data_IF_760372830885
#
_entry.id   IF_760372830885
#
_cell.length_a   1.000
_cell.length_b   1.000
_cell.length_c   1.000
_cell.angle_alpha   90.00
_cell.angle_beta   90.00
_cell.angle_gamma   90.00
#
_symmetry.space_group_name_H-M   'P 1'
#
loop_
_entity.id
_entity.type
_entity.pdbx_description
1 polymer ?
#
# COMPACT_ATOMS: atom_id res chain seq x y z
N UNK A 1 22.66 0.26 16.02
CA UNK A 1 22.91 -0.93 14.54
C UNK A 1 21.13 -0.49 14.38
N UNK A 2 20.19 0.28 13.54
CA UNK A 2 19.18 0.47 13.02
C UNK A 2 18.80 -0.51 11.89
N UNK A 3 17.98 -1.30 11.76
CA UNK A 3 17.27 -2.54 11.12
C UNK A 3 16.40 -1.58 10.07
N UNK A 4 16.06 -0.04 10.22
CA UNK A 4 14.90 0.11 8.59
C UNK A 4 15.32 0.70 7.68
N UNK A 5 16.61 0.31 7.28
CA UNK A 5 17.05 0.12 5.79
C UNK A 5 16.58 -1.23 5.37
N UNK A 6 16.33 -2.00 5.87
CA UNK A 6 15.80 -3.13 4.97
C UNK A 6 14.47 -3.82 4.53
N UNK A 7 13.80 -2.87 5.48
CA UNK A 7 11.96 -2.90 5.38
C UNK A 7 11.93 -1.88 4.37
N UNK A 8 12.61 -0.81 4.13
CA UNK A 8 12.54 0.17 3.10
C UNK A 8 12.96 -0.37 2.01
N UNK A 9 14.15 -0.92 2.06
CA UNK A 9 14.34 -1.67 0.71
C UNK A 9 13.07 -3.23 0.14
N UNK A 10 13.01 -3.51 1.51
CA UNK A 10 12.16 -4.96 0.88
C UNK A 10 11.04 -4.50 0.04
N UNK A 11 10.15 -3.30 1.04
CA UNK A 11 9.27 -2.19 0.60
C UNK A 11 9.04 -2.01 -1.12
N UNK A 12 10.25 -0.51 -1.30
CA UNK A 12 10.53 -0.54 -2.44
C UNK A 12 11.09 -1.79 -4.01
N UNK A 13 11.95 -2.78 -3.17
CA UNK A 13 11.57 -4.29 -3.82
C UNK A 13 10.04 -4.23 -4.76
N UNK A 14 9.35 -5.01 -3.51
CA UNK A 14 7.82 -4.68 -4.12
C UNK A 14 7.13 -4.28 -4.90
N UNK A 15 7.25 -2.84 -4.75
CA UNK A 15 7.13 -2.03 -5.48
C UNK A 15 7.79 -1.96 -7.08
N UNK A 16 9.22 -1.41 -6.91
CA UNK A 16 10.04 -1.74 -8.28
C UNK A 16 9.63 -3.52 -9.04
N UNK A 17 9.41 -4.30 -8.26
CA UNK A 17 8.94 -5.38 -9.40
C UNK A 17 7.99 -5.46 -9.99
N UNK A 18 6.37 -4.85 -9.00
CA UNK A 18 5.10 -4.69 -9.69
C UNK A 18 5.66 -3.46 -10.91
N UNK A 19 6.12 -2.82 -11.17
CA UNK A 19 6.44 -1.30 -12.02
C UNK A 19 7.40 -2.02 -13.33
N UNK A 20 8.32 -3.08 -12.80
CA UNK A 20 8.65 -3.30 -13.61
C UNK A 20 8.29 -4.37 -14.80
N UNK A 21 6.85 -5.27 -13.63
CA UNK A 21 6.50 -5.97 -14.40
C UNK A 21 5.27 -5.43 -15.35
N UNK A 22 4.89 -4.58 -14.86
CA UNK A 22 3.52 -3.57 -15.75
C UNK A 22 4.22 -3.03 -17.01
N UNK A 23 6.09 -2.62 -16.72
CA UNK A 23 6.43 -1.72 -18.32
C UNK A 23 6.90 -3.01 -19.22
N UNK A 24 6.99 -3.99 -18.62
CA UNK A 24 6.59 -5.62 -19.59
C UNK A 24 5.47 -5.54 -20.11
N UNK A 25 4.37 -5.87 -19.11
CA UNK A 25 2.99 -5.88 -20.13
C UNK A 25 2.03 -5.12 -19.38
N UNK A 26 2.52 -3.64 -20.31
CA UNK A 26 1.35 -2.79 -19.67
C UNK A 26 0.13 -3.03 -20.73
N UNK A 27 -0.66 -4.06 -19.56
CA UNK A 27 -2.23 -4.20 -20.45
C UNK A 27 -3.01 -3.37 -18.76
N UNK A 28 -4.66 -3.28 -19.26
CA UNK A 28 -5.56 -3.05 -18.35
C UNK A 28 -5.71 -3.54 -16.82
N UNK A 29 -5.23 -5.33 -17.37
CA UNK A 29 -5.60 -6.32 -16.33
C UNK A 29 -4.49 -6.33 -15.02
N UNK A 30 -2.98 -5.53 -15.34
CA UNK A 30 -2.20 -5.52 -14.47
C UNK A 30 -1.80 -4.27 -14.39
N UNK A 31 -2.53 -2.81 -14.65
CA UNK A 31 -2.92 -1.81 -13.82
C UNK A 31 -4.02 -1.44 -12.98
N UNK A 32 -4.89 -2.81 -13.11
CA UNK A 32 -5.46 -3.54 -12.00
C UNK A 32 -4.78 -3.98 -10.69
N UNK A 33 -4.32 -5.00 -11.03
CA UNK A 33 -3.40 -5.89 -10.42
C UNK A 33 -2.37 -4.98 -9.64
N UNK A 34 -2.31 -4.12 -9.96
CA UNK A 34 -0.94 -3.45 -9.26
C UNK A 34 -1.88 -1.88 -8.82
N UNK A 35 -3.10 -1.95 -8.50
CA UNK A 35 -3.90 -0.80 -8.52
C UNK A 35 -3.60 0.28 -8.78
N UNK A 36 -3.15 0.99 -9.38
CA UNK A 36 -3.08 1.86 -10.38
C UNK A 36 -3.95 2.13 -11.30
N UNK A 37 -5.33 2.36 -10.78
CA UNK A 37 -6.29 2.80 -10.98
C UNK A 37 -7.35 3.66 -10.81
N UNK A 38 -8.01 4.17 -11.38
CA UNK A 38 -9.12 5.57 -10.68
C UNK A 38 -9.79 5.03 -9.84
N UNK A 39 -10.28 3.81 -9.97
CA UNK A 39 -11.54 2.98 -9.20
C UNK A 39 -10.66 2.74 -7.68
N UNK A 40 -9.40 1.97 -7.65
CA UNK A 40 -8.78 2.20 -6.78
C UNK A 40 -8.37 3.56 -5.91
N UNK A 41 -8.05 4.42 -6.32
CA UNK A 41 -7.73 5.72 -5.84
C UNK A 41 -8.88 6.11 -4.86
N UNK A 42 -9.99 6.06 -5.65
CA UNK A 42 -11.17 6.69 -4.98
C UNK A 42 -11.65 5.50 -4.23
N UNK A 43 -11.32 3.84 -3.91
CA UNK A 43 -11.38 2.87 -3.10
C UNK A 43 -10.32 3.70 -1.72
N UNK A 44 -9.71 3.53 -1.87
CA UNK A 44 -8.36 4.09 -1.21
C UNK A 44 -9.20 5.85 -0.44
N UNK A 45 -9.15 6.33 -1.52
CA UNK A 45 -9.81 7.74 -0.74
C UNK A 45 -10.78 7.45 0.40
N UNK A 46 -11.28 6.50 -0.08
CA UNK A 46 -13.00 5.87 1.17
C UNK A 46 -12.39 5.35 2.36
N UNK A 47 -11.34 4.10 2.35
CA UNK A 47 -11.37 3.78 3.05
C UNK A 47 -10.41 3.97 3.80
N UNK A 48 -9.22 5.01 3.62
CA UNK A 48 -8.35 6.09 4.62
C UNK A 48 -9.49 7.18 4.80
N UNK A 49 -10.76 7.45 4.38
CA UNK A 49 -11.56 8.47 5.18
C UNK A 49 -10.73 10.37 4.72
N UNK A 50 -10.26 10.27 3.50
CA UNK A 50 -9.46 10.89 2.98
C UNK A 50 -8.01 11.39 3.69
N UNK A 51 -6.99 10.35 4.11
CA UNK A 51 -6.28 10.35 5.48
C UNK A 51 -6.28 10.53 6.60
N UNK A 52 -7.38 10.56 7.35
CA UNK A 52 -7.63 10.31 8.10
C UNK A 52 -7.25 8.88 9.03
N UNK A 53 -7.42 7.95 8.41
CA UNK A 53 -7.21 6.69 8.69
C UNK A 53 -5.77 6.63 8.28
N UNK A 54 -4.90 6.66 9.43
CA UNK A 54 -3.46 6.10 9.35
C UNK A 54 -2.58 5.66 10.33
N UNK A 55 -1.28 5.33 9.94
CA UNK A 55 -0.89 4.27 11.03
C UNK A 55 -1.05 4.81 12.21
N UNK A 56 -0.60 5.90 12.50
CA UNK A 56 -0.80 6.72 14.03
C UNK A 56 -2.50 6.75 14.67
N UNK A 57 -3.09 6.90 13.71
CA UNK A 57 -4.59 6.58 14.53
C UNK A 57 -5.20 4.52 14.49
N UNK A 58 -4.68 4.01 13.69
CA UNK A 58 -4.71 2.59 13.62
C UNK A 58 -4.10 1.70 14.79
N UNK A 59 -3.04 2.06 14.89
CA UNK A 59 -2.15 1.68 16.40
C UNK A 59 -2.84 1.12 17.44
N UNK A 60 -3.50 2.67 18.13
CA UNK A 60 -4.37 2.29 19.18
C UNK A 60 -5.46 1.21 18.69
N UNK A 61 -6.24 1.40 17.78
CA UNK A 61 -7.43 0.23 17.05
C UNK A 61 -6.56 -0.87 17.52
N UNK A 62 -5.93 -1.56 16.39
CA UNK A 62 -5.33 -2.56 16.57
C UNK A 62 -4.56 -3.17 18.16
N UNK A 63 -4.35 -2.69 19.01
CA UNK A 63 -4.22 -2.74 20.02
C UNK A 63 -5.28 -2.96 20.79
N UNK A 64 -6.32 -1.73 20.62
CA UNK A 64 -7.67 -2.29 21.28
C UNK A 64 -8.18 -3.60 20.98
N UNK A 65 -8.15 -4.29 19.74
CA UNK A 65 -8.73 -5.10 19.07
C UNK A 65 -7.78 -6.51 19.71
N UNK A 66 -6.94 -6.34 19.54
CA UNK A 66 -6.25 -7.04 20.59
C UNK A 66 -6.30 -7.33 21.77
N UNK A 67 -6.56 -6.26 22.66
CA UNK A 67 -6.63 -6.26 23.97
C UNK A 67 -8.29 -7.10 24.40
N UNK A 68 -9.29 -6.73 22.96
CA UNK A 68 -9.95 -7.39 23.45
C UNK A 68 -10.31 -9.24 22.94
N UNK A 69 -8.94 -9.31 22.36
CA UNK A 69 -9.46 -10.86 22.16
C UNK A 69 -9.65 -11.18 20.46
N UNK A 70 -9.76 -9.97 19.99
CA UNK A 70 -10.41 -9.78 18.19
C UNK A 70 -8.73 -9.60 17.78
N UNK A 71 -8.26 -10.58 17.73
CA UNK A 71 -6.89 -10.65 16.63
C UNK A 71 -7.18 -10.91 15.51
N UNK A 72 -7.46 -11.73 15.03
CA UNK A 72 -8.22 -12.02 13.95
C UNK A 72 -8.60 -10.73 12.80
N UNK A 73 -9.75 -10.12 13.72
CA UNK A 73 -9.91 -8.88 13.00
C UNK A 73 -8.79 -7.51 12.93
N UNK A 74 -8.09 -7.86 13.82
CA UNK A 74 -6.60 -6.77 13.94
C UNK A 74 -5.61 -7.25 12.61
N UNK A 75 -5.83 -8.36 12.54
CA UNK A 75 -4.64 -9.19 11.25
C UNK A 75 -5.65 -8.79 10.07
N UNK A 76 -6.80 -9.07 9.63
CA UNK A 76 -7.68 -8.44 8.56
C UNK A 76 -7.11 -7.05 8.14
N UNK A 77 -7.62 -5.66 9.40
CA UNK A 77 -7.40 -4.44 9.19
C UNK A 77 -6.35 -4.01 9.34
N UNK A 78 -5.00 -4.88 9.70
CA UNK A 78 -3.53 -4.68 9.32
C UNK A 78 -3.15 -4.92 7.98
N UNK A 79 -4.14 -6.57 7.43
CA UNK A 79 -3.39 -6.65 5.85
C UNK A 79 -3.85 -5.35 4.70
N UNK A 80 -5.45 -4.93 5.12
CA UNK A 80 -5.81 -3.97 4.28
C UNK A 80 -4.77 -2.41 4.14
N UNK A 81 -4.34 -2.24 5.41
CA UNK A 81 -2.78 -1.64 5.93
C UNK A 81 -1.49 -1.42 5.23
N UNK A 82 -0.99 -2.50 5.21
CA UNK A 82 -0.10 -3.44 4.60
C UNK A 82 0.26 -3.45 2.98
N UNK A 83 -1.66 -3.83 2.38
CA UNK A 83 -1.74 -3.46 1.29
C UNK A 83 -1.71 -2.15 0.55
N UNK A 84 -2.05 -1.25 1.58
CA UNK A 84 -2.14 0.35 1.07
C UNK A 84 -0.58 0.71 0.82
N UNK A 85 0.54 0.41 1.68
CA UNK A 85 1.66 0.90 1.98
C UNK A 85 2.35 0.17 0.52
N UNK A 86 1.91 -0.80 0.23
CA UNK A 86 2.71 -1.39 -1.15
C UNK A 86 2.08 -0.97 -1.81
N UNK A 87 0.78 -0.18 -2.37
CA UNK A 87 0.43 1.02 -3.23
C UNK A 87 1.16 2.23 -3.15
N UNK A 88 1.12 2.73 -2.30
CA UNK A 88 1.49 3.99 -2.63
C UNK A 88 3.73 3.85 -2.64
N UNK A 89 4.38 2.82 -1.80
CA UNK A 89 5.54 2.13 -2.49
C UNK A 89 5.58 2.29 -4.33
N UNK A 90 4.35 1.60 -4.71
CA UNK A 90 4.56 1.63 -6.61
C UNK A 90 4.30 3.01 -6.76
N UNK A 91 3.16 3.82 -6.36
CA UNK A 91 2.84 5.36 -6.86
C UNK A 91 4.37 6.62 -6.43
N UNK A 92 4.89 5.89 -5.73
CA UNK A 92 6.04 6.64 -5.21
C UNK A 92 7.59 5.79 -6.45
N UNK A 93 7.54 4.81 -6.67
CA UNK A 93 8.41 4.16 -7.50
C UNK A 93 8.31 4.27 -9.04
N UNK A 94 6.38 4.69 -9.46
CA UNK A 94 6.29 5.72 -10.63
C UNK A 94 6.43 6.90 -11.06
N UNK A 95 6.77 7.45 -9.74
CA UNK A 95 6.77 9.14 -9.63
C UNK A 95 8.20 9.69 -10.21
N UNK A 96 8.94 8.41 -9.56
CA UNK A 96 10.45 8.67 -9.29
C UNK A 96 10.96 8.28 -10.17
N UNK A 97 10.43 7.51 -11.41
CA UNK A 97 10.66 6.89 -13.09
C UNK A 97 10.01 7.99 -13.92
N UNK A 98 9.41 9.05 -13.54
CA UNK A 98 9.39 10.44 -14.46
C UNK A 98 8.42 9.62 -15.40
N UNK A 99 7.61 8.23 -15.29
CA UNK A 99 6.27 8.10 -16.04
C UNK A 99 5.14 9.60 -15.81
N UNK A 100 5.60 10.53 -16.11
CA UNK A 100 4.75 11.85 -16.43
C UNK A 100 4.07 11.70 -17.53
N UNK A 101 2.30 11.77 -17.56
CA UNK A 101 1.35 11.31 -18.36
C UNK A 101 1.49 11.33 -19.86
N UNK A 102 1.20 10.63 -21.03
CA UNK A 102 0.85 10.85 -22.15
C UNK A 102 -0.55 10.64 -21.89
#
# INVERSE_FOLDING_TARGET
HSCPTMIDQEEQRGAGWALCFYQKHPTWEVRMMIQMTWLHRLLWGLLSLGGLLNERSLRPLLQWLIDNGKSQLALEVARIFLNWYNVRGVYAAYKNLGVEGS
#
